data_IF_877926918029
#
_entry.id   IF_877926918029
#
_cell.length_a   1.000
_cell.length_b   1.000
_cell.length_c   1.000
_cell.angle_alpha   90.00
_cell.angle_beta   90.00
_cell.angle_gamma   90.00
#
_symmetry.space_group_name_H-M   'P 1'
#
loop_
_entity.id
_entity.type
_entity.pdbx_description
1 polymer ?
#
# COMPACT_ATOMS: atom_id res chain seq x y z
N UNK A 1 -12.47 -7.51 -15.87
CA UNK A 1 -11.96 -8.04 -14.76
C UNK A 1 -12.88 -9.20 -14.19
N UNK A 2 -14.07 -9.27 -13.51
CA UNK A 2 -14.68 -9.86 -13.16
C UNK A 2 -14.38 -11.45 -13.92
N UNK A 3 -15.02 -11.15 -15.14
CA UNK A 3 -15.04 -12.27 -16.26
C UNK A 3 -13.92 -12.60 -16.36
N UNK A 4 -12.52 -11.86 -16.55
CA UNK A 4 -11.58 -12.60 -16.92
C UNK A 4 -11.08 -13.79 -15.83
N UNK A 5 -11.29 -13.19 -14.44
CA UNK A 5 -11.04 -14.13 -13.62
C UNK A 5 -11.60 -15.12 -13.39
N UNK A 6 -13.03 -15.48 -13.81
CA UNK A 6 -13.57 -16.52 -13.52
C UNK A 6 -13.14 -17.17 -14.97
N UNK A 7 -13.11 -16.92 -15.97
CA UNK A 7 -12.61 -17.52 -17.19
C UNK A 7 -11.24 -18.14 -16.90
N UNK A 8 -10.08 -17.44 -16.46
CA UNK A 8 -9.06 -18.18 -15.76
C UNK A 8 -8.91 -19.07 -14.81
N UNK A 9 -10.43 -19.28 -13.70
CA UNK A 9 -9.97 -19.91 -12.46
C UNK A 9 -10.69 -21.28 -13.14
N UNK A 10 -11.49 -21.12 -14.65
CA UNK A 10 -11.88 -22.24 -15.60
C UNK A 10 -10.79 -23.00 -15.82
N UNK A 11 -10.13 -22.32 -16.06
CA UNK A 11 -8.81 -22.91 -17.21
C UNK A 11 -8.11 -23.61 -16.34
N UNK A 12 -7.51 -22.96 -14.99
CA UNK A 12 -6.73 -23.40 -13.79
C UNK A 12 -7.42 -24.80 -13.15
N UNK A 13 -8.93 -24.64 -13.14
CA UNK A 13 -9.60 -26.07 -13.16
C UNK A 13 -9.54 -27.10 -14.37
N UNK A 14 -9.39 -26.93 -15.30
CA UNK A 14 -8.85 -28.09 -16.32
C UNK A 14 -7.31 -28.71 -16.21
N UNK A 15 -6.42 -27.32 -15.56
CA UNK A 15 -4.90 -27.58 -15.69
C UNK A 15 -5.07 -28.06 -14.28
N UNK A 16 -6.07 -28.75 -13.89
CA UNK A 16 -5.68 -29.06 -11.82
C UNK A 16 -4.46 -28.44 -11.20
N UNK A 17 -4.35 -26.78 -11.38
CA UNK A 17 -3.71 -26.38 -10.90
C UNK A 17 -4.14 -25.38 -9.39
N UNK A 18 -4.10 -25.71 -8.20
CA UNK A 18 -4.66 -25.44 -7.15
C UNK A 18 -4.27 -23.91 -7.29
N UNK A 19 -3.20 -23.82 -6.92
CA UNK A 19 -2.63 -22.66 -6.80
C UNK A 19 -3.05 -21.24 -7.98
N UNK A 20 -3.28 -21.79 -8.75
CA UNK A 20 -4.03 -20.86 -9.98
C UNK A 20 -5.58 -20.67 -9.54
N UNK A 21 -5.80 -21.74 -9.17
CA UNK A 21 -7.44 -21.72 -8.65
C UNK A 21 -7.85 -20.71 -7.36
N UNK A 22 -7.13 -20.97 -6.55
CA UNK A 22 -7.21 -20.28 -5.15
C UNK A 22 -6.74 -18.58 -5.61
N UNK A 23 -5.71 -18.41 -6.49
CA UNK A 23 -5.13 -16.73 -6.59
C UNK A 23 -6.58 -16.54 -7.34
N UNK A 24 -7.52 -16.86 -8.67
CA UNK A 24 -7.91 -16.42 -9.04
C UNK A 24 -9.09 -16.17 -8.51
N UNK A 25 -9.95 -16.98 -7.29
CA UNK A 25 -10.79 -16.37 -6.14
C UNK A 25 -10.54 -15.67 -5.15
N UNK A 26 -9.10 -15.76 -5.03
CA UNK A 26 -8.45 -14.24 -4.15
C UNK A 26 -9.50 -12.78 -5.70
N UNK A 27 -8.50 -12.75 -6.59
CA UNK A 27 -8.85 -11.71 -7.51
C UNK A 27 -10.31 -11.13 -7.33
N UNK A 28 -11.52 -12.30 -7.62
CA UNK A 28 -13.49 -12.52 -8.18
C UNK A 28 -13.21 -11.82 -7.07
N UNK A 29 -12.78 -12.26 -5.28
CA UNK A 29 -13.15 -11.67 -4.08
C UNK A 29 -12.76 -10.47 -3.81
N UNK A 30 -11.62 -9.85 -4.23
CA UNK A 30 -11.19 -8.43 -3.84
C UNK A 30 -11.88 -7.79 -5.04
N UNK A 31 -12.72 -8.33 -5.99
CA UNK A 31 -12.90 -6.98 -7.26
C UNK A 31 -14.91 -6.80 -6.80
N UNK A 32 -15.29 -8.28 -6.08
CA UNK A 32 -16.72 -8.29 -5.71
C UNK A 32 -16.46 -7.28 -4.32
N UNK A 33 -15.87 -7.29 -3.51
CA UNK A 33 -15.65 -6.47 -2.65
C UNK A 33 -15.42 -5.06 -2.85
N UNK A 34 -14.71 -4.22 -3.48
CA UNK A 34 -14.90 -2.97 -4.47
C UNK A 34 -16.09 -2.73 -5.38
N UNK A 35 -16.95 -3.58 -5.44
CA UNK A 35 -17.84 -3.38 -6.40
C UNK A 35 -19.38 -3.19 -5.33
N UNK A 36 -18.44 -3.35 -3.98
CA UNK A 36 -20.06 -3.57 -2.64
C UNK A 36 -20.75 -4.34 -3.38
N UNK A 37 -20.32 -5.88 -3.60
CA UNK A 37 -21.50 -7.02 -3.72
C UNK A 37 -20.29 -8.17 -3.19
N UNK A 38 -20.31 -8.17 -1.83
CA UNK A 38 -19.67 -9.16 -0.66
C UNK A 38 -20.47 -10.07 -0.37
N UNK A 39 -21.54 -10.24 -0.91
CA UNK A 39 -22.42 -11.62 -1.19
C UNK A 39 -21.99 -12.68 -2.46
N UNK A 40 -21.49 -12.20 -3.32
CA UNK A 40 -21.09 -12.89 -4.18
C UNK A 40 -19.53 -13.15 -4.67
N UNK A 41 -18.52 -13.13 -3.16
CA UNK A 41 -17.35 -13.06 -3.15
C UNK A 41 -16.90 -14.57 -2.99
N UNK A 42 -16.19 -15.06 -3.44
CA UNK A 42 -16.06 -16.66 -2.95
C UNK A 42 -15.47 -17.46 -1.89
N UNK A 43 -14.97 -15.97 -1.18
CA UNK A 43 -13.68 -16.25 -0.11
C UNK A 43 -14.31 -14.98 0.93
N UNK A 44 -15.29 -14.58 0.72
CA UNK A 44 -15.74 -13.69 1.96
C UNK A 44 -16.67 -14.38 3.20
N UNK A 45 -16.98 -15.17 3.32
CA UNK A 45 -17.31 -15.89 4.19
C UNK A 45 -16.32 -16.46 5.33
N UNK A 46 -15.24 -16.90 4.75
CA UNK A 46 -13.81 -18.20 5.04
C UNK A 46 -13.31 -16.77 5.65
N UNK A 47 -13.11 -15.67 4.94
CA UNK A 47 -12.26 -14.24 5.27
C UNK A 47 -12.90 -13.43 7.13
N UNK A 48 -14.20 -13.70 6.99
CA UNK A 48 -14.78 -13.06 8.33
C UNK A 48 -15.30 -14.15 9.01
N UNK A 49 -15.01 -15.45 9.42
CA UNK A 49 -14.66 -16.36 10.27
C UNK A 49 -13.63 -16.45 10.97
N UNK A 50 -12.02 -15.93 9.88
CA UNK A 50 -11.04 -15.97 10.19
C UNK A 50 -10.64 -15.00 10.78
N UNK A 51 -11.30 -13.81 10.56
CA UNK A 51 -11.23 -12.53 11.24
C UNK A 51 -11.84 -12.44 12.44
N UNK A 52 -13.13 -13.06 12.81
CA UNK A 52 -13.51 -13.88 14.32
C UNK A 52 -13.11 -14.44 14.82
N UNK A 53 -11.94 -15.41 14.34
CA UNK A 53 -11.16 -16.12 15.21
C UNK A 53 -9.98 -15.22 15.35
N UNK A 54 -9.66 -14.22 14.42
CA UNK A 54 -8.55 -13.11 15.46
C UNK A 54 -8.47 -12.08 16.35
N UNK A 55 -10.12 -12.10 16.40
CA UNK A 55 -10.64 -10.97 16.96
C UNK A 55 -10.86 -11.63 18.61
N UNK A 56 -11.12 -12.68 18.28
CA UNK A 56 -11.67 -13.41 20.07
C UNK A 56 -10.15 -14.20 20.28
N UNK A 57 -8.68 -14.36 19.27
CA UNK A 57 -7.90 -14.70 19.71
C UNK A 57 -7.04 -13.58 20.41
N UNK A 58 -7.20 -12.30 19.71
CA UNK A 58 -7.08 -11.17 20.77
C UNK A 58 -7.60 -10.70 21.99
N UNK A 59 -8.72 -11.15 22.40
CA UNK A 59 -9.56 -11.15 23.80
C UNK A 59 -8.91 -11.59 24.65
N UNK A 60 -8.70 -13.43 24.33
CA UNK A 60 -8.44 -14.37 24.91
C UNK A 60 -6.45 -14.24 24.92
N UNK A 61 -5.77 -13.28 24.69
CA UNK A 61 -4.71 -13.10 24.46
C UNK A 61 -3.79 -14.99 24.07
N UNK A 62 -4.79 -15.37 22.80
CA UNK A 62 -4.07 -17.21 22.61
C UNK A 62 -2.68 -16.62 21.29
N UNK A 63 -1.86 -16.34 21.40
CA UNK A 63 -0.75 -16.44 20.27
C UNK A 63 -1.14 -17.60 19.38
N UNK A 64 -0.78 -18.74 19.58
CA UNK A 64 -1.25 -19.71 18.17
C UNK A 64 -1.86 -20.04 17.50
N UNK A 65 -3.32 -19.47 17.80
CA UNK A 65 -4.91 -19.52 17.43
C UNK A 65 -4.93 -18.15 16.45
N UNK A 66 -3.76 -16.86 17.13
CA UNK A 66 -3.79 -15.67 16.78
C UNK A 66 -2.66 -16.26 15.46
N UNK A 67 -1.65 -16.44 15.41
CA UNK A 67 -0.84 -16.74 13.98
C UNK A 67 -1.45 -17.57 13.15
N UNK A 68 -2.27 -19.12 13.63
CA UNK A 68 -2.64 -19.59 12.77
C UNK A 68 -3.67 -19.21 12.06
N UNK A 69 -4.72 -18.62 12.47
CA UNK A 69 -5.93 -17.59 11.54
C UNK A 69 -5.16 -16.23 10.86
N UNK A 70 -4.25 -15.89 11.42
CA UNK A 70 -3.71 -14.66 10.28
C UNK A 70 -2.89 -15.19 9.31
N UNK A 71 -2.11 -16.17 9.63
CA UNK A 71 -1.61 -16.89 8.16
C UNK A 71 -2.53 -17.41 7.81
N UNK A 72 -3.57 -18.13 7.46
CA UNK A 72 -4.61 -18.68 7.05
C UNK A 72 -5.16 -16.97 6.22
N UNK A 73 -5.46 -16.16 6.76
CA UNK A 73 -6.16 -15.04 6.30
C UNK A 73 -5.17 -14.16 5.58
N UNK A 74 -3.91 -14.29 5.74
CA UNK A 74 -3.34 -13.37 4.59
C UNK A 74 -2.64 -14.80 3.41
N UNK A 75 -2.62 -16.04 3.54
CA UNK A 75 -2.77 -17.07 2.64
C UNK A 75 -3.64 -16.81 1.85
N UNK A 76 -4.61 -16.37 1.60
CA UNK A 76 -5.93 -16.35 1.32
C UNK A 76 -6.38 -15.02 0.63
N UNK A 77 -5.49 -14.01 0.58
CA UNK A 77 -5.54 -12.45 -0.31
C UNK A 77 -5.32 -11.33 1.12
N UNK A 78 -5.46 -11.71 2.82
CA UNK A 78 -5.53 -10.86 3.44
C UNK A 78 -6.86 -10.08 3.80
N UNK A 79 -6.65 -9.08 4.37
CA UNK A 79 -7.68 -7.96 4.62
C UNK A 79 -8.48 -7.94 3.38
N UNK A 80 -7.77 -7.99 1.92
CA UNK A 80 -8.46 -7.41 0.59
C UNK A 80 -9.81 -8.05 0.34
N UNK A 81 -9.66 -9.48 1.29
CA UNK A 81 -10.93 -9.99 1.48
C UNK A 81 -12.63 -9.82 1.94
N UNK A 82 -12.26 -8.38 2.30
CA UNK A 82 -13.46 -7.87 3.43
C UNK A 82 -12.98 -6.27 3.49
N UNK A 83 -14.48 -6.00 4.13
CA UNK A 83 -15.03 -4.45 4.25
C UNK A 83 -14.37 -4.03 5.13
N UNK A 84 -13.81 -2.50 5.00
CA UNK A 84 -13.34 -1.71 6.04
C UNK A 84 -14.40 -1.89 7.32
N UNK A 85 -16.03 -1.80 6.79
CA UNK A 85 -16.59 -1.66 7.95
C UNK A 85 -16.99 -3.21 8.67
N UNK A 86 -16.54 -4.64 8.10
CA UNK A 86 -16.66 -5.60 8.55
C UNK A 86 -15.46 -5.72 9.65
N UNK A 87 -13.99 -5.37 8.87
CA UNK A 87 -12.77 -4.99 9.63
C UNK A 87 -13.02 -4.50 11.07
N UNK A 88 -13.77 -2.82 10.88
CA UNK A 88 -13.61 -2.22 12.56
C UNK A 88 -14.61 -2.84 13.24
N UNK A 89 -15.85 -3.57 12.70
CA UNK A 89 -17.13 -4.34 13.71
C UNK A 89 -16.58 -5.23 14.09
N UNK A 90 -15.68 -6.05 13.73
CA UNK A 90 -14.87 -7.44 14.27
C UNK A 90 -13.48 -6.65 16.07
N UNK A 91 -12.99 -5.67 15.28
CA UNK A 91 -11.35 -5.75 15.82
C UNK A 91 -12.08 -4.45 16.65
N UNK A 92 -12.81 -3.78 16.83
CA UNK A 92 -12.98 -2.33 17.24
C UNK A 92 -13.40 -2.91 18.81
N UNK A 93 -14.40 -3.36 19.12
CA UNK A 93 -14.86 -3.94 19.92
C UNK A 93 -13.84 -4.67 21.28
N UNK A 94 -12.85 -5.58 21.00
CA UNK A 94 -11.99 -6.05 21.61
C UNK A 94 -10.45 -5.35 21.64
N UNK A 95 -9.94 -4.19 20.51
CA UNK A 95 -9.30 -3.33 20.89
C UNK A 95 -9.16 -2.45 21.46
N UNK A 96 -10.51 -1.39 21.49
CA UNK A 96 -11.27 -0.81 22.45
C UNK A 96 -11.60 -0.90 24.18
N UNK A 97 -11.51 -2.26 24.68
CA UNK A 97 -11.41 -2.63 25.54
C UNK A 97 -10.58 -2.26 26.40
N UNK A 98 -8.62 -2.96 25.61
CA UNK A 98 -7.84 -2.73 26.44
C UNK A 98 -6.54 -2.27 25.04
N UNK A 99 -6.29 -1.18 24.78
CA UNK A 99 -6.02 -0.62 23.43
C UNK A 99 -4.55 -1.26 23.75
N UNK A 100 -3.75 -0.88 24.43
CA UNK A 100 -2.34 -1.28 24.71
C UNK A 100 -2.14 -2.54 24.82
N UNK A 101 -2.33 -3.34 25.91
CA UNK A 101 -3.00 -5.07 25.65
C UNK A 101 -3.05 -5.31 24.60
N UNK A 102 -4.25 -5.44 23.71
CA UNK A 102 -4.19 -5.79 22.42
C UNK A 102 -3.17 -5.55 21.30
N UNK A 103 -2.66 -3.64 21.12
CA UNK A 103 -1.59 -3.47 20.62
C UNK A 103 -0.49 -4.62 21.10
N UNK A 104 0.39 -4.36 22.10
CA UNK A 104 1.34 -5.48 22.64
C UNK A 104 1.32 -7.12 22.10
N UNK A 105 0.09 -7.72 22.49
CA UNK A 105 -0.18 -8.75 21.86
C UNK A 105 -0.03 -9.12 20.39
N UNK A 106 -1.16 -8.26 19.71
CA UNK A 106 -0.60 -8.24 17.82
C UNK A 106 0.91 -7.88 17.50
N UNK A 107 1.90 -7.24 18.08
CA UNK A 107 2.92 -6.69 17.65
C UNK A 107 3.68 -8.27 18.09
N UNK A 108 3.50 -8.45 19.37
CA UNK A 108 4.03 -9.75 19.68
C UNK A 108 4.05 -10.62 18.73
N UNK A 109 2.75 -11.17 18.20
CA UNK A 109 2.32 -12.47 17.65
C UNK A 109 1.87 -12.05 16.28
N UNK A 110 2.26 -10.78 15.54
CA UNK A 110 2.42 -10.61 14.20
C UNK A 110 3.31 -11.54 13.13
N UNK A 111 2.84 -12.03 12.44
CA UNK A 111 3.87 -12.94 11.50
C UNK A 111 5.39 -12.48 10.93
N UNK A 112 5.98 -12.86 11.45
CA UNK A 112 7.44 -12.35 11.34
C UNK A 112 7.64 -11.93 9.60
N UNK A 113 7.89 -10.38 10.05
CA UNK A 113 7.67 -9.48 8.42
C UNK A 113 6.49 -8.36 8.75
N UNK A 114 5.90 -8.52 9.91
CA UNK A 114 5.03 -7.01 9.95
C UNK A 114 5.49 -6.30 11.60
N UNK A 115 5.71 -6.91 12.49
CA UNK A 115 6.73 -6.49 13.85
C UNK A 115 6.98 -7.34 14.73
N UNK A 116 8.26 -7.15 15.02
CA UNK A 116 9.01 -6.40 15.78
C UNK A 116 10.20 -6.99 16.90
N UNK A 117 10.79 -7.63 16.62
CA UNK A 117 11.87 -8.16 17.58
C UNK A 117 12.81 -6.94 18.29
N UNK A 118 12.49 -6.31 19.36
CA UNK A 118 13.51 -5.26 19.80
C UNK A 118 14.21 -5.21 19.49
N UNK A 119 15.28 -6.10 18.96
CA UNK A 119 17.09 -6.81 19.10
C UNK A 119 17.13 -6.67 17.53
N UNK A 120 15.75 -7.68 17.18
CA UNK A 120 16.17 -7.89 15.59
C UNK A 120 15.21 -6.74 14.80
N UNK A 121 14.95 -5.76 15.54
CA UNK A 121 14.33 -4.43 14.53
C UNK A 121 16.06 -3.47 14.56
N UNK A 122 17.30 -4.21 14.29
CA UNK A 122 18.32 -3.95 13.74
C UNK A 122 18.86 -4.60 11.96
N UNK A 123 17.93 -6.01 12.19
CA UNK A 123 18.47 -6.30 10.82
C UNK A 123 16.54 -6.19 10.25
N UNK A 124 16.13 -5.22 9.76
CA UNK A 124 15.03 -5.34 8.85
C UNK A 124 15.34 -6.11 7.72
N UNK A 125 14.43 -6.81 7.35
CA UNK A 125 14.52 -7.83 6.08
C UNK A 125 14.45 -6.12 4.92
N UNK A 126 15.76 -6.17 4.39
CA UNK A 126 16.65 -4.94 3.29
C UNK A 126 15.41 -4.89 2.20
N UNK A 127 13.97 -5.39 2.33
CA UNK A 127 12.88 -5.93 1.06
C UNK A 127 12.11 -4.32 1.22
N UNK A 128 11.94 -3.57 1.92
CA UNK A 128 10.71 -2.55 1.88
C UNK A 128 11.37 -1.15 2.64
N UNK A 129 11.06 0.30 2.19
CA UNK A 129 11.26 1.54 3.03
C UNK A 129 10.54 1.24 4.49
N UNK A 130 11.51 1.98 5.41
CA UNK A 130 11.11 2.08 7.11
C UNK A 130 9.95 3.27 6.47
N UNK A 131 9.47 4.21 5.92
CA UNK A 131 8.85 5.34 5.88
C UNK A 131 8.44 5.68 4.44
N UNK A 132 7.44 5.44 4.36
CA UNK A 132 6.61 6.05 2.51
C UNK A 132 6.47 7.71 3.27
N UNK A 133 6.90 8.51 2.75
CA UNK A 133 6.20 9.82 2.78
C UNK A 133 5.72 10.58 1.37
N UNK A 134 4.58 10.56 1.51
CA UNK A 134 3.84 11.37 0.21
C UNK A 134 4.07 12.60 0.10
N UNK A 135 4.62 12.86 -0.70
CA UNK A 135 4.14 14.76 -0.96
C UNK A 135 3.49 15.45 -1.96
N UNK A 136 2.76 16.04 -1.03
CA UNK A 136 1.25 16.80 -1.62
C UNK A 136 1.64 17.43 -3.22
N UNK A 137 1.00 16.83 -3.70
CA UNK A 137 1.12 17.68 -5.42
C UNK A 137 1.39 18.85 -5.48
N UNK A 138 0.41 19.57 -4.83
CA UNK A 138 0.29 21.17 -4.41
C UNK A 138 1.80 21.82 -4.73
N UNK A 139 2.31 20.85 -3.67
CA UNK A 139 3.43 21.48 -3.25
C UNK A 139 4.44 21.58 -4.06
N UNK A 140 4.72 20.47 -5.01
CA UNK A 140 5.67 20.25 -6.59
C UNK A 140 5.19 21.18 -7.11
N UNK A 141 3.83 21.81 -7.77
CA UNK A 141 3.91 22.62 -8.62
C UNK A 141 3.78 23.80 -8.20
N UNK A 142 3.63 23.93 -6.92
CA UNK A 142 3.83 25.41 -6.62
C UNK A 142 4.77 25.66 -6.86
N UNK A 143 6.23 24.96 -6.17
CA UNK A 143 7.72 25.08 -6.74
C UNK A 143 8.15 25.57 -8.31
N UNK A 144 6.75 24.63 -8.87
CA UNK A 144 7.26 25.18 -10.76
C UNK A 144 6.82 26.41 -10.91
N UNK A 145 5.92 27.08 -9.98
CA UNK A 145 4.85 28.32 -9.73
C UNK A 145 6.07 29.48 -9.51
N UNK A 146 6.58 29.38 -8.35
CA UNK A 146 7.94 30.35 -8.31
C UNK A 146 8.87 30.37 -9.33
N UNK A 147 9.17 28.84 -9.69
CA UNK A 147 10.41 29.04 -10.41
C UNK A 147 9.93 29.43 -12.22
N UNK A 148 9.00 30.10 -12.05
CA UNK A 148 8.16 30.93 -13.19
C UNK A 148 7.50 29.73 -14.33
N UNK A 149 7.40 28.77 -13.80
CA UNK A 149 6.73 27.25 -15.12
C UNK A 149 5.46 27.23 -14.16
N UNK A 150 4.38 27.31 -15.68
CA UNK A 150 3.23 26.94 -15.24
C UNK A 150 2.69 25.94 -15.81
N UNK A 151 2.29 24.54 -14.95
CA UNK A 151 1.54 23.70 -15.66
C UNK A 151 0.04 23.48 -15.92
N UNK A 152 -0.81 23.67 -17.02
CA UNK A 152 -1.74 23.25 -17.03
C UNK A 152 -2.10 22.10 -16.47
N UNK A 153 -3.46 21.68 -16.02
CA UNK A 153 -4.34 20.48 -14.92
C UNK A 153 -3.54 19.11 -16.09
N UNK A 154 -3.65 19.09 -17.53
CA UNK A 154 -2.99 18.06 -17.70
C UNK A 154 -1.63 17.52 -17.59
N UNK A 155 -0.94 18.52 -17.47
CA UNK A 155 0.35 18.36 -17.02
C UNK A 155 0.87 18.27 -15.79
N UNK A 156 -0.32 18.12 -14.90
CA UNK A 156 -0.11 18.23 -13.60
C UNK A 156 -0.44 16.57 -13.07
N UNK A 157 0.55 15.49 -13.30
CA UNK A 157 0.53 14.23 -13.40
C UNK A 157 1.43 13.66 -12.08
N UNK A 158 2.50 14.24 -11.97
CA UNK A 158 3.35 13.85 -10.56
C UNK A 158 2.11 13.41 -9.23
N UNK A 159 2.48 12.27 -8.90
CA UNK A 159 2.19 11.56 -7.55
C UNK A 159 3.68 11.03 -6.66
N UNK A 160 3.98 12.19 -5.99
CA UNK A 160 5.53 11.77 -5.49
C UNK A 160 5.49 11.13 -4.20
N UNK A 161 5.95 9.74 -4.23
CA UNK A 161 6.08 8.96 -2.88
C UNK A 161 8.01 8.94 -2.42
N UNK A 162 8.35 9.21 -1.28
CA UNK A 162 9.92 9.03 -1.26
C UNK A 162 9.98 7.90 -0.18
N UNK A 163 10.64 6.56 -0.20
CA UNK A 163 10.71 5.76 0.71
C UNK A 163 11.84 6.24 1.48
N UNK A 164 11.88 6.08 2.86
CA UNK A 164 13.08 6.25 3.23
C UNK A 164 13.35 5.22 3.86
N UNK A 165 14.74 4.40 3.26
CA UNK A 165 14.97 2.97 4.43
C UNK A 165 16.17 3.37 5.30
N UNK A 166 16.33 4.17 5.81
CA UNK A 166 17.17 4.85 7.21
C UNK A 166 17.55 6.26 7.44
N UNK A 167 16.88 6.44 8.76
CA UNK A 167 16.47 7.98 8.83
C UNK A 167 18.46 8.51 8.93
N UNK A 168 19.12 7.74 9.34
CA UNK A 168 20.63 7.76 9.49
C UNK A 168 21.32 8.02 7.73
N UNK A 169 21.53 7.26 6.94
CA UNK A 169 21.76 7.25 6.09
C UNK A 169 21.28 7.23 4.43
N UNK A 170 21.56 8.52 4.17
CA UNK A 170 20.86 9.22 2.81
C UNK A 170 20.98 8.11 1.44
N UNK A 171 22.04 7.04 1.58
CA UNK A 171 22.46 7.15 0.51
C UNK A 171 21.79 5.26 0.33
N UNK A 172 20.52 4.84 0.83
CA UNK A 172 19.75 3.81 0.71
C UNK A 172 18.54 4.29 0.65
N UNK A 173 17.98 5.72 0.31
CA UNK A 173 17.03 5.85 -0.20
C UNK A 173 16.19 6.02 -0.98
N UNK A 174 15.32 5.00 -1.32
CA UNK A 174 14.78 5.18 -2.90
C UNK A 174 13.31 6.33 -3.03
N UNK A 175 13.70 6.72 -3.98
CA UNK A 175 12.26 7.46 -4.17
C UNK A 175 11.41 6.91 -5.53
N UNK A 176 10.22 7.08 -5.39
CA UNK A 176 9.20 6.28 -6.37
C UNK A 176 8.55 7.43 -6.82
N UNK A 177 8.62 7.51 -7.60
CA UNK A 177 7.99 8.91 -8.92
C UNK A 177 6.55 8.19 -9.84
N UNK A 178 5.67 7.96 -9.36
CA UNK A 178 4.65 7.46 -10.16
C UNK A 178 3.72 8.83 -10.91
N UNK A 179 3.30 8.47 -11.88
CA UNK A 179 2.11 9.24 -12.90
C UNK A 179 0.78 8.64 -13.32
N UNK A 180 0.04 9.38 -13.15
CA UNK A 180 -1.36 8.65 -13.72
C UNK A 180 -1.74 9.61 -14.73
N UNK A 181 -2.13 9.25 -15.90
CA UNK A 181 -2.62 10.24 -16.90
C UNK A 181 -3.74 9.38 -17.35
N UNK A 182 -5.09 10.38 -16.94
CA UNK A 182 -6.55 9.73 -17.64
C UNK A 182 -7.23 10.11 -18.93
N UNK A 183 -7.22 9.60 -19.25
CA UNK A 183 -7.61 10.43 -21.02
C UNK A 183 -9.31 10.38 -20.41
N UNK A 184 -9.39 11.41 -21.45
CA UNK A 184 -10.90 12.20 -20.75
C UNK A 184 -11.77 11.40 -22.15
N UNK A 185 -13.04 11.39 -21.89
CA UNK A 185 -13.56 10.53 -23.00
C UNK A 185 -13.51 11.51 -24.51
N UNK A 186 -13.89 12.80 -24.01
CA UNK A 186 -13.57 13.59 -25.10
C UNK A 186 -12.30 13.94 -25.86
N UNK A 187 -10.97 13.42 -25.55
CA UNK A 187 -10.19 13.43 -25.82
C UNK A 187 -9.87 13.52 -27.24
N UNK A 188 -8.69 13.80 -28.45
CA UNK A 188 -8.75 13.93 -29.65
C UNK A 188 -8.17 12.55 -29.89
N UNK A 189 -8.92 11.92 -31.15
CA UNK A 189 -8.44 10.30 -31.44
C UNK A 189 -6.80 10.00 -31.60
N UNK A 190 -6.36 11.20 -32.14
CA UNK A 190 -4.59 11.37 -31.64
C UNK A 190 -4.07 11.09 -30.34
N UNK A 191 -5.09 11.55 -29.45
CA UNK A 191 -4.39 11.42 -28.43
C UNK A 191 -4.16 10.10 -27.83
N UNK A 192 -5.04 9.31 -28.06
CA UNK A 192 -5.23 7.66 -27.86
C UNK A 192 -4.21 7.00 -28.69
N UNK A 193 -3.77 7.73 -30.08
CA UNK A 193 -2.88 7.18 -30.97
C UNK A 193 -0.99 7.12 -30.32
N UNK A 194 -1.16 7.91 -29.50
CA UNK A 194 0.43 7.95 -28.93
C UNK A 194 0.82 6.99 -28.20
N UNK A 195 1.90 6.44 -28.66
CA UNK A 195 2.42 5.32 -27.43
C UNK A 195 3.18 6.01 -26.66
N UNK A 196 3.40 7.25 -26.29
CA UNK A 196 3.94 7.90 -25.30
C UNK A 196 3.50 9.61 -25.67
N UNK A 197 2.64 9.84 -24.17
CA UNK A 197 1.87 10.56 -24.15
C UNK A 197 2.93 11.82 -23.67
N UNK A 198 2.93 12.84 -23.92
CA UNK A 198 3.94 14.53 -23.29
C UNK A 198 3.44 14.85 -22.07
N UNK A 199 2.48 14.80 -21.74
CA UNK A 199 2.22 15.09 -20.16
C UNK A 199 2.94 13.82 -19.29
N UNK A 200 3.03 12.55 -19.86
CA UNK A 200 3.98 11.59 -19.10
C UNK A 200 5.41 11.61 -18.93
N UNK A 201 5.62 11.87 -20.34
CA UNK A 201 7.61 12.09 -20.77
C UNK A 201 7.45 13.31 -19.65
N UNK A 202 7.39 14.34 -19.76
CA UNK A 202 7.61 15.88 -19.06
C UNK A 202 7.12 15.34 -17.19
N UNK A 203 6.11 14.23 -16.96
CA UNK A 203 6.15 14.61 -15.36
C UNK A 203 7.13 13.81 -14.96
N UNK A 204 7.77 12.69 -15.92
CA UNK A 204 9.27 12.08 -15.40
C UNK A 204 10.63 13.33 -15.14
N UNK A 205 10.80 13.91 -16.00
CA UNK A 205 11.71 15.61 -16.02
C UNK A 205 10.88 16.24 -14.79
N UNK A 206 9.41 16.18 -14.43
CA UNK A 206 9.26 17.34 -13.45
C UNK A 206 9.41 16.65 -12.18
N UNK A 207 9.65 15.23 -11.75
CA UNK A 207 9.66 14.28 -10.89
C UNK A 207 10.85 14.48 -10.40
N UNK A 208 11.90 14.32 -11.19
CA UNK A 208 13.25 14.54 -10.95
C UNK A 208 13.36 16.06 -10.29
N UNK A 209 13.25 16.82 -10.92
CA UNK A 209 13.11 18.50 -10.33
C UNK A 209 12.93 18.43 -8.98
N UNK A 210 11.92 17.78 -8.86
CA UNK A 210 10.90 17.90 -7.43
C UNK A 210 12.24 16.65 -6.49
N UNK A 211 12.53 15.61 -6.46
CA UNK A 211 13.93 15.12 -6.11
C UNK A 211 14.88 16.14 -5.40
N UNK A 212 14.64 17.03 -4.64
CA UNK A 212 15.79 17.69 -4.69
C UNK A 212 16.63 17.24 -3.33
N UNK A 213 18.12 16.63 -3.43
CA UNK A 213 18.78 16.27 -2.09
C UNK A 213 18.87 16.75 -1.00
N UNK A 214 18.43 17.60 -0.78
CA UNK A 214 18.46 18.70 0.44
C UNK A 214 17.00 18.37 1.17
N UNK A 215 16.14 17.98 0.66
CA UNK A 215 15.36 16.97 1.34
C UNK A 215 14.95 15.68 2.08
N UNK A 216 16.76 15.07 1.25
CA UNK A 216 16.58 13.68 1.64
C UNK A 216 17.57 13.56 2.89
N UNK A 217 18.46 15.12 3.33
CA UNK A 217 19.01 15.48 4.42
C UNK A 217 18.51 15.24 5.89
N UNK A 218 18.73 14.20 7.26
CA UNK A 218 17.85 13.69 7.79
C UNK A 218 18.00 15.54 8.42
N UNK A 219 16.62 15.90 9.55
CA UNK A 219 16.50 17.27 10.33
C UNK A 219 17.82 17.61 10.75
N UNK A 220 18.47 16.92 11.41
CA UNK A 220 19.69 16.99 12.44
C UNK A 220 20.74 17.38 12.05
N UNK A 221 20.14 16.98 10.60
CA UNK A 221 22.00 17.72 10.03
C UNK A 221 22.02 19.49 9.67
N UNK A 222 21.08 19.37 9.44
CA UNK A 222 20.45 20.98 9.26
C UNK A 222 20.79 22.20 10.31
N UNK A 223 20.00 21.39 11.76
CA UNK A 223 20.96 22.72 13.04
C UNK A 223 22.11 22.72 13.44
N UNK A 224 23.46 22.39 12.27
CA UNK A 224 24.30 22.62 12.98
C UNK A 224 24.93 23.19 12.32
N UNK A 225 24.62 24.31 11.21
CA UNK A 225 25.21 25.03 10.29
C UNK A 225 25.09 26.50 10.82
N UNK A 226 24.80 26.52 12.11
CA UNK A 226 24.75 28.28 12.21
C UNK A 226 26.13 28.58 13.26
N UNK A 227 27.22 29.02 12.32
CA UNK A 227 28.01 29.87 12.87
C UNK A 227 27.68 30.78 13.65
N UNK A 228 28.40 30.84 14.75
CA UNK A 228 28.73 31.80 15.58
C UNK A 228 29.26 33.12 14.44
N UNK A 229 28.88 34.46 14.26
CA UNK A 229 30.16 35.19 14.60
C UNK A 229 29.85 36.05 15.69
#
# INVERSE_FOLDING_TARGET
AVQEAQEALMIYRDLKDKKGQDNAKIVITEVYIRQGKPALAPLHDEGLELLGKIANAIDERDGPAYQAANERLMSIGGFGLLTDTEQASALSPVISRDPQAATEFIDANALEGFEGDPEAGKKRSNTGPQFVRQTPKMNCYFGFRFGGIAYGPRYRCIELGTGLWSIKTVEENDTVGYSCLQLQDHSDDWERSLRLHPALLDCALQSGSCVNPAYMQPQDQQKGGGKKK
#
